data_IF_323703395200
#
_entry.id   IF_323703395200
#
_cell.length_a   1.000
_cell.length_b   1.000
_cell.length_c   1.000
_cell.angle_alpha   90.00
_cell.angle_beta   90.00
_cell.angle_gamma   90.00
#
_symmetry.space_group_name_H-M   'P 1'
#
loop_
_entity.id
_entity.type
_entity.pdbx_description
1 polymer ?
#
# COMPACT_ATOMS: atom_id res chain seq x y z
N UNK A 1 -55.54 7.20 -16.33
CA UNK A 1 -54.95 7.52 -15.20
C UNK A 1 -53.67 7.22 -15.06
N UNK A 2 -53.01 8.52 -15.29
CA UNK A 2 -50.81 8.58 -15.69
C UNK A 2 -50.85 8.69 -13.90
N UNK A 3 -49.66 8.25 -13.72
CA UNK A 3 -49.13 8.33 -12.32
C UNK A 3 -47.62 9.30 -13.03
N UNK A 4 -47.48 10.29 -12.41
CA UNK A 4 -45.79 10.97 -12.78
C UNK A 4 -46.02 12.23 -11.69
N UNK A 5 -44.81 11.90 -10.69
CA UNK A 5 -44.54 12.89 -9.98
C UNK A 5 -43.15 12.22 -9.00
N UNK A 6 -41.81 12.86 -9.17
CA UNK A 6 -40.70 12.12 -8.93
C UNK A 6 -40.22 12.31 -7.40
N UNK A 7 -39.23 11.55 -7.00
CA UNK A 7 -39.18 11.51 -5.49
C UNK A 7 -38.58 12.91 -4.80
N UNK A 8 -39.14 13.57 -3.28
CA UNK A 8 -38.62 14.47 -2.79
C UNK A 8 -37.66 14.36 -2.01
N UNK A 9 -36.45 15.27 -2.63
CA UNK A 9 -35.47 15.53 -2.03
C UNK A 9 -35.80 15.82 -0.20
N UNK A 10 -34.53 15.00 0.45
CA UNK A 10 -34.16 14.80 1.89
C UNK A 10 -33.75 15.98 2.51
N UNK A 11 -34.45 16.14 3.24
CA UNK A 11 -33.57 17.94 3.52
C UNK A 11 -32.88 17.78 4.85
N UNK A 12 -32.70 16.19 5.57
CA UNK A 12 -31.70 15.63 6.31
C UNK A 12 -30.42 15.37 6.07
N UNK A 13 -29.70 16.01 5.43
CA UNK A 13 -28.36 15.95 4.96
C UNK A 13 -27.39 16.87 5.86
N UNK A 14 -26.59 16.05 6.80
CA UNK A 14 -25.42 17.26 7.39
C UNK A 14 -24.49 17.73 6.76
N UNK A 15 -24.60 18.78 6.21
CA UNK A 15 -23.19 19.48 5.60
C UNK A 15 -22.20 19.38 5.85
N UNK A 16 -21.53 18.94 7.15
CA UNK A 16 -20.29 18.93 7.51
C UNK A 16 -19.42 17.77 6.81
N UNK A 17 -19.92 17.30 6.20
CA UNK A 17 -18.96 15.99 5.11
C UNK A 17 -18.55 16.40 3.92
N UNK A 18 -18.56 17.87 3.58
CA UNK A 18 -17.76 18.45 2.44
C UNK A 18 -16.72 18.92 2.90
N UNK A 19 -16.37 19.86 4.33
CA UNK A 19 -15.18 20.30 4.80
C UNK A 19 -14.15 19.04 5.52
N UNK A 20 -14.46 18.17 5.86
CA UNK A 20 -13.42 17.32 5.77
C UNK A 20 -12.55 16.92 5.18
N UNK A 21 -13.48 16.39 3.83
CA UNK A 21 -12.98 16.18 2.44
C UNK A 21 -11.89 17.32 1.98
N UNK A 22 -12.43 18.23 2.38
CA UNK A 22 -11.27 19.36 1.57
C UNK A 22 -10.40 19.66 2.61
N UNK A 23 -10.70 19.74 3.98
CA UNK A 23 -9.05 19.82 4.91
C UNK A 23 -8.66 18.48 4.82
N UNK A 24 -8.74 17.43 4.55
CA UNK A 24 -8.35 16.18 4.33
C UNK A 24 -7.15 16.54 2.33
N UNK A 25 -8.18 17.05 2.16
CA UNK A 25 -7.88 17.29 0.98
C UNK A 25 -6.10 18.41 0.68
N UNK A 26 -6.31 19.84 1.20
CA UNK A 26 -5.37 20.50 1.62
C UNK A 26 -4.32 19.87 2.55
N UNK A 27 -4.27 19.26 3.83
CA UNK A 27 -3.37 18.34 4.24
C UNK A 27 -2.45 17.52 4.11
N UNK A 28 -3.20 16.45 2.87
CA UNK A 28 -2.83 15.59 2.29
C UNK A 28 -2.02 16.11 0.91
N UNK A 29 -2.47 17.23 0.33
CA UNK A 29 -2.03 17.79 -0.92
C UNK A 29 -0.41 18.73 -0.41
N UNK A 30 -0.29 18.98 0.73
CA UNK A 30 1.19 19.10 1.14
C UNK A 30 2.09 18.09 1.87
N UNK A 31 1.54 16.95 2.27
CA UNK A 31 1.78 15.52 2.80
C UNK A 31 2.35 15.06 1.18
N UNK A 32 1.53 15.47 0.16
CA UNK A 32 2.24 14.54 -0.95
C UNK A 32 3.20 15.51 -1.88
N UNK A 33 2.86 16.34 -1.88
CA UNK A 33 4.42 17.40 -2.35
C UNK A 33 5.61 17.61 -1.17
N UNK A 34 5.52 17.05 -0.31
CA UNK A 34 6.44 17.25 0.65
C UNK A 34 7.32 15.83 0.73
N UNK A 35 6.61 14.72 0.29
CA UNK A 35 7.52 13.58 0.47
C UNK A 35 7.33 13.10 -1.28
N UNK A 36 6.80 13.86 -1.96
CA UNK A 36 7.29 13.83 -3.67
C UNK A 36 8.59 14.60 -3.63
N UNK A 37 8.65 16.06 -2.97
CA UNK A 37 10.36 16.57 -3.12
C UNK A 37 11.24 15.74 -2.25
N UNK A 38 11.24 15.05 -1.48
CA UNK A 38 12.22 14.72 -0.47
C UNK A 38 12.66 13.32 -0.92
N UNK A 39 11.38 12.53 -2.02
CA UNK A 39 11.77 10.74 -1.97
C UNK A 39 12.59 11.74 -3.99
N UNK A 40 12.14 12.78 -4.09
CA UNK A 40 13.08 13.60 -5.82
C UNK A 40 14.16 13.80 -4.94
N UNK A 41 14.38 14.11 -3.71
CA UNK A 41 16.32 15.09 -3.78
C UNK A 41 16.89 13.69 -3.55
N UNK A 42 16.42 12.72 -2.90
CA UNK A 42 16.54 11.36 -2.22
C UNK A 42 17.35 10.74 -3.71
N UNK A 43 16.76 11.05 -5.02
CA UNK A 43 17.24 9.87 -6.09
C UNK A 43 18.41 10.34 -6.89
N UNK A 44 18.91 11.71 -6.43
CA UNK A 44 20.30 12.27 -6.89
C UNK A 44 21.73 12.00 -6.33
N UNK A 45 21.86 11.06 -5.21
CA UNK A 45 22.63 10.71 -4.40
C UNK A 45 22.83 9.38 -4.25
N UNK A 46 23.10 8.64 -5.19
CA UNK A 46 23.40 7.07 -4.61
C UNK A 46 23.65 6.71 -5.95
N UNK A 47 25.24 7.33 -6.30
CA UNK A 47 26.19 6.69 -6.92
C UNK A 47 26.99 5.66 -6.43
N UNK A 48 27.44 4.71 -7.03
CA UNK A 48 28.20 3.39 -6.93
C UNK A 48 28.19 3.34 -5.51
N UNK A 49 28.36 1.61 -5.24
CA UNK A 49 29.41 0.70 -4.09
C UNK A 49 29.02 -0.25 -4.78
N UNK A 50 30.09 -1.21 -5.12
CA UNK A 50 30.70 -2.38 -6.00
C UNK A 50 30.58 -3.03 -4.97
N UNK A 51 30.19 -3.95 -4.55
CA UNK A 51 30.89 -5.46 -3.92
C UNK A 51 31.20 -6.96 -3.98
N UNK A 52 31.94 -7.36 -4.10
CA UNK A 52 32.73 -8.68 -5.12
C UNK A 52 31.52 -10.07 -4.70
N UNK A 53 32.10 -10.99 -5.40
CA UNK A 53 31.38 -12.15 -5.50
C UNK A 53 32.30 -12.90 -4.29
N UNK A 54 31.87 -14.05 -3.78
CA UNK A 54 32.89 -15.02 -3.28
C UNK A 54 31.76 -16.44 -3.67
N UNK A 55 32.68 -17.40 -3.86
CA UNK A 55 32.09 -18.66 -4.44
C UNK A 55 32.46 -19.80 -3.15
N UNK A 56 32.33 -20.76 -3.52
CA UNK A 56 31.97 -21.91 -2.20
C UNK A 56 33.02 -22.53 -1.96
N UNK A 57 33.17 -22.79 -0.66
CA UNK A 57 33.76 -24.44 -0.24
C UNK A 57 33.19 -25.03 1.32
N UNK A 58 32.41 -26.31 0.97
CA UNK A 58 32.41 -27.38 1.63
C UNK A 58 32.56 -27.34 2.84
N UNK A 59 31.37 -28.23 3.70
CA UNK A 59 31.18 -28.84 4.45
C UNK A 59 31.44 -29.24 6.05
N UNK A 60 31.09 -30.11 6.55
CA UNK A 60 29.58 -30.94 7.20
C UNK A 60 29.24 -30.72 8.53
N UNK A 61 28.01 -31.04 8.75
CA UNK A 61 27.56 -31.85 10.10
C UNK A 61 27.27 -31.14 11.52
N UNK A 62 26.29 -30.83 11.67
CA UNK A 62 25.76 -31.40 13.29
C UNK A 62 23.78 -31.02 13.31
N UNK A 63 23.42 -31.89 13.45
CA UNK A 63 21.74 -32.27 14.09
C UNK A 63 20.71 -31.93 13.95
N UNK A 64 19.60 -32.84 13.48
CA UNK A 64 18.51 -32.57 12.65
C UNK A 64 17.24 -32.23 14.25
N UNK A 65 16.28 -31.51 13.78
CA UNK A 65 15.30 -31.70 14.64
C UNK A 65 14.61 -30.06 15.33
N UNK A 66 14.53 -29.00 14.24
CA UNK A 66 13.09 -28.24 14.46
C UNK A 66 12.56 -27.75 12.86
N UNK A 67 11.58 -28.42 12.40
CA UNK A 67 10.83 -27.67 11.58
C UNK A 67 10.42 -26.36 11.74
N UNK A 68 11.48 -25.46 11.85
CA UNK A 68 11.66 -24.08 11.18
C UNK A 68 9.71 -23.97 10.10
N UNK A 69 9.09 -24.11 11.14
CA UNK A 69 6.97 -24.12 10.46
C UNK A 69 7.28 -21.92 10.39
N UNK A 70 7.78 -22.09 8.59
CA UNK A 70 7.60 -21.21 8.48
C UNK A 70 6.16 -20.60 8.27
N UNK A 71 5.72 -19.15 9.05
CA UNK A 71 4.39 -18.82 9.02
C UNK A 71 3.29 -19.19 8.22
N UNK A 72 2.23 -19.47 7.83
CA UNK A 72 1.28 -19.69 6.22
C UNK A 72 1.26 -18.83 5.83
N UNK A 73 2.47 -18.84 4.82
CA UNK A 73 2.46 -18.19 3.35
C UNK A 73 1.81 -16.69 3.09
N UNK A 74 0.61 -16.97 3.86
CA UNK A 74 -0.16 -15.28 3.62
C UNK A 74 0.61 -14.34 4.58
N UNK A 75 1.37 -15.03 5.60
CA UNK A 75 1.89 -13.59 7.04
C UNK A 75 2.82 -13.17 6.57
N UNK A 76 3.15 -13.94 5.47
CA UNK A 76 4.73 -12.91 4.85
C UNK A 76 4.31 -11.59 4.64
N UNK A 77 3.76 -10.93 3.37
CA UNK A 77 3.50 -9.95 2.81
C UNK A 77 2.96 -9.12 4.36
N UNK A 78 1.98 -10.02 5.16
CA UNK A 78 1.16 -8.88 5.98
C UNK A 78 2.93 -8.11 6.89
N UNK A 79 2.94 -9.06 7.48
CA UNK A 79 4.77 -8.94 8.08
C UNK A 79 5.57 -7.80 7.72
N UNK A 80 5.65 -7.72 6.55
CA UNK A 80 6.49 -6.81 5.57
C UNK A 80 5.30 -5.69 5.70
N UNK A 81 4.61 -5.77 5.80
CA UNK A 81 3.59 -4.38 5.93
C UNK A 81 3.46 -3.98 7.36
N UNK A 82 3.37 -4.45 8.01
CA UNK A 82 3.63 -4.05 9.75
C UNK A 82 5.03 -3.62 9.60
N UNK A 83 6.11 -4.80 9.19
CA UNK A 83 7.40 -3.68 9.28
C UNK A 83 7.48 -2.51 8.52
N UNK A 84 7.46 -2.39 7.76
CA UNK A 84 7.14 -0.81 6.65
C UNK A 84 6.73 -0.06 7.35
N UNK A 85 5.31 -0.12 8.24
CA UNK A 85 4.72 0.83 9.10
C UNK A 85 5.55 1.54 10.11
N UNK A 86 6.07 0.40 10.72
CA UNK A 86 6.98 0.91 12.07
C UNK A 86 8.16 1.56 11.82
N UNK A 87 8.59 0.91 10.24
CA UNK A 87 9.73 2.18 10.13
C UNK A 87 9.44 3.20 9.44
N UNK A 88 8.08 3.83 9.09
CA UNK A 88 8.25 4.62 8.60
C UNK A 88 7.87 5.87 10.07
N UNK A 89 6.93 4.70 11.33
CA UNK A 89 6.83 5.69 12.75
C UNK A 89 8.11 5.93 13.21
N UNK A 90 9.29 5.29 13.16
CA UNK A 90 10.02 5.38 13.91
C UNK A 90 11.49 6.04 13.03
N UNK A 91 11.60 5.65 11.67
CA UNK A 91 12.75 6.15 10.87
C UNK A 91 12.70 8.21 10.14
N UNK A 92 11.56 7.73 9.84
CA UNK A 92 10.50 8.62 9.05
C UNK A 92 9.84 9.92 9.66
N UNK A 93 9.67 9.52 10.80
CA UNK A 93 8.87 10.32 12.02
C UNK A 93 7.51 10.78 11.40
N UNK A 94 6.81 10.36 10.41
CA UNK A 94 5.55 9.95 10.00
C UNK A 94 4.46 10.36 10.55
N UNK A 95 3.52 11.26 10.63
CA UNK A 95 2.40 11.59 11.85
C UNK A 95 1.86 10.45 11.85
N UNK A 96 0.96 10.05 12.64
CA UNK A 96 -0.03 9.10 12.78
C UNK A 96 -1.25 8.89 12.21
N UNK A 97 -1.85 9.88 11.23
CA UNK A 97 -2.55 10.21 10.54
C UNK A 97 -1.97 9.77 9.30
N UNK A 98 -0.69 9.76 8.55
CA UNK A 98 0.07 9.32 7.47
C UNK A 98 -0.52 8.24 7.44
N UNK A 99 0.38 7.29 8.76
CA UNK A 99 0.45 5.70 9.02
C UNK A 99 -0.53 5.21 8.67
N UNK A 100 -1.72 5.60 9.48
CA UNK A 100 -3.15 4.83 9.61
C UNK A 100 -3.69 5.09 7.92
N UNK A 101 -3.48 5.93 7.40
CA UNK A 101 -3.98 5.97 5.99
C UNK A 101 -2.65 5.21 4.89
N UNK A 102 -1.20 5.04 5.51
CA UNK A 102 -0.85 3.80 4.87
C UNK A 102 -1.39 2.30 4.85
N UNK A 103 -1.66 2.11 6.53
CA UNK A 103 -1.86 0.43 6.85
C UNK A 103 -3.34 0.90 6.11
N UNK A 104 -4.13 1.93 6.07
CA UNK A 104 -5.55 1.44 5.35
C UNK A 104 -5.61 1.01 4.06
N UNK A 105 -4.61 1.79 3.26
CA UNK A 105 -4.38 1.61 1.75
C UNK A 105 -3.50 0.24 1.61
N UNK A 106 -2.66 -0.47 2.31
CA UNK A 106 -1.73 -1.94 2.55
C UNK A 106 -2.60 -2.76 2.86
N UNK A 107 -3.43 -2.74 3.79
CA UNK A 107 -4.86 -3.67 4.14
C UNK A 107 -5.66 -4.07 3.01
N UNK A 108 -6.35 -2.97 2.28
CA UNK A 108 -6.78 -2.93 1.07
C UNK A 108 -6.60 -4.45 0.13
N UNK A 109 -4.98 -3.97 0.02
CA UNK A 109 -4.39 -4.66 -1.31
C UNK A 109 -3.96 -5.83 -0.19
N UNK A 110 -3.84 -6.26 0.45
CA UNK A 110 -3.83 -7.52 1.21
C UNK A 110 -5.14 -8.37 1.10
N UNK A 111 -6.29 -7.75 1.11
CA UNK A 111 -7.42 -8.45 1.11
C UNK A 111 -7.99 -8.02 -0.30
N UNK A 112 -7.55 -7.71 -0.95
CA UNK A 112 -7.44 -7.92 -2.64
C UNK A 112 -7.14 -8.93 -2.83
N UNK A 113 -6.01 -9.05 -2.75
CA UNK A 113 -4.91 -10.43 -2.91
C UNK A 113 -5.48 -11.54 -2.45
N UNK A 114 -5.92 -11.83 -1.32
CA UNK A 114 -6.34 -12.77 -0.52
C UNK A 114 -7.57 -13.41 -1.72
N UNK A 115 -8.16 -12.29 -2.29
CA UNK A 115 -9.44 -12.81 -2.87
C UNK A 115 -9.17 -13.71 -4.07
N UNK A 116 -8.54 -12.29 -4.99
CA UNK A 116 -8.66 -12.39 -6.28
C UNK A 116 -7.14 -12.60 -6.66
N UNK A 117 -6.02 -13.05 -5.92
CA UNK A 117 -4.62 -13.49 -6.62
C UNK A 117 -3.87 -14.53 -5.44
N UNK A 118 -4.49 -15.48 -4.87
CA UNK A 118 -4.30 -16.10 -3.31
C UNK A 118 -2.58 -17.03 -3.97
N UNK A 119 -2.04 -17.03 -5.13
CA UNK A 119 -1.02 -17.08 -5.24
C UNK A 119 0.20 -16.27 -5.09
N UNK A 120 -0.28 -15.69 -4.87
CA UNK A 120 0.77 -13.90 -4.19
C UNK A 120 0.77 -13.86 -2.64
N UNK A 121 1.85 -14.32 -2.36
CA UNK A 121 2.27 -14.68 -1.37
C UNK A 121 3.35 -13.76 -0.05
N UNK A 122 3.85 -13.39 -1.23
CA UNK A 122 5.21 -12.21 -0.72
C UNK A 122 5.46 -11.69 -2.05
N UNK A 123 6.09 -10.18 -1.82
CA UNK A 123 6.31 -8.64 -2.21
C UNK A 123 6.93 -9.54 -3.42
N UNK A 124 7.78 -10.60 -3.34
CA UNK A 124 8.74 -11.13 -5.06
C UNK A 124 8.17 -11.73 -5.50
N UNK A 125 6.44 -12.22 -5.39
CA UNK A 125 5.26 -12.32 -6.00
C UNK A 125 4.80 -11.81 -6.84
N UNK A 126 4.77 -10.63 -6.87
CA UNK A 126 3.68 -9.51 -7.09
C UNK A 126 4.48 -8.73 -8.38
N UNK A 127 4.25 -9.46 -9.62
CA UNK A 127 4.42 -9.37 -10.40
C UNK A 127 3.70 -7.55 -11.16
N UNK A 128 4.43 -7.12 -12.26
CA UNK A 128 3.60 -6.60 -12.94
C UNK A 128 1.93 -6.56 -13.60
N UNK A 129 1.84 -7.93 -13.93
CA UNK A 129 0.33 -8.02 -14.11
C UNK A 129 -0.42 -7.60 -13.48
N UNK A 130 0.03 -8.62 -11.73
CA UNK A 130 -0.74 -8.14 -11.14
C UNK A 130 -1.50 -7.01 -10.35
N UNK A 131 -0.22 -6.18 -10.44
CA UNK A 131 -0.21 -4.71 -10.12
C UNK A 131 -1.34 -3.87 -10.89
N UNK A 132 -1.08 -4.40 -12.52
CA UNK A 132 -2.01 -4.05 -13.19
C UNK A 132 -3.52 -3.87 -13.00
N UNK A 133 -3.62 -5.62 -12.69
CA UNK A 133 -4.65 -5.93 -12.17
C UNK A 133 -5.59 -5.15 -10.75
N UNK A 134 -4.56 -4.98 -9.43
CA UNK A 134 -5.05 -4.05 -8.82
C UNK A 134 -5.37 -2.92 -9.25
N UNK A 135 -4.91 -2.20 -10.09
CA UNK A 135 -5.18 -0.90 -10.61
C UNK A 135 -6.77 -1.18 -11.12
N UNK A 136 -7.12 -1.85 -12.04
CA UNK A 136 -8.33 -2.20 -12.68
C UNK A 136 -9.38 -2.50 -11.45
N UNK A 137 -9.16 -2.92 -10.42
CA UNK A 137 -9.99 -3.66 -9.43
C UNK A 137 -10.40 -2.26 -8.97
N UNK A 138 -8.98 -1.61 -8.13
CA UNK A 138 -9.67 0.08 -7.98
C UNK A 138 -10.27 1.00 -8.68
N UNK A 139 -10.30 1.00 -9.85
CA UNK A 139 -11.20 1.56 -10.93
C UNK A 139 -12.61 1.19 -10.59
N UNK A 140 -12.72 -0.49 -10.70
CA UNK A 140 -14.39 -1.03 -10.47
C UNK A 140 -14.55 -0.52 -9.42
N UNK A 141 -14.52 -0.47 -8.22
CA UNK A 141 -14.40 -0.69 -6.65
C UNK A 141 -15.62 0.53 -6.43
N UNK A 142 -16.49 -0.13 -5.82
CA UNK A 142 -17.61 1.11 -5.32
C UNK A 142 -17.72 0.93 -3.94
N UNK A 143 -17.35 2.41 -3.28
CA UNK A 143 -17.61 2.47 -2.29
C UNK A 143 -18.69 1.96 -1.35
N UNK A 144 -19.11 1.10 -0.46
CA UNK A 144 -20.15 0.33 -0.04
C UNK A 144 -20.91 1.29 0.41
N UNK A 145 -20.71 2.33 1.06
CA UNK A 145 -22.01 3.39 1.90
C UNK A 145 -22.28 4.20 0.83
N UNK A 146 -22.00 4.97 -0.49
CA UNK A 146 -22.26 5.25 -1.05
C UNK A 146 -22.16 5.13 -2.60
N UNK A 147 -22.10 3.94 -2.62
CA UNK A 147 -22.47 3.59 -4.09
C UNK A 147 -22.01 3.67 -5.38
N UNK A 148 -20.66 4.85 -4.92
CA UNK A 148 -19.80 5.27 -5.90
C UNK A 148 -18.78 4.97 -6.30
N UNK A 149 -18.17 4.97 -7.81
CA UNK A 149 -16.61 4.64 -8.00
C UNK A 149 -15.26 5.33 -7.05
N UNK A 150 -14.53 4.32 -6.88
CA UNK A 150 -12.83 5.96 -6.25
C UNK A 150 -12.82 6.99 -7.06
N UNK A 151 -12.65 8.05 -6.50
CA UNK A 151 -12.07 9.60 -7.44
C UNK A 151 -10.78 9.12 -8.15
N UNK A 152 -10.39 9.33 -9.35
CA UNK A 152 -9.20 9.26 -9.62
C UNK A 152 -7.68 9.50 -8.59
N UNK A 153 -7.97 10.54 -7.87
CA UNK A 153 -7.04 11.14 -6.64
C UNK A 153 -7.20 10.04 -5.51
N UNK A 154 -8.52 9.27 -5.59
CA UNK A 154 -8.09 8.12 -3.91
C UNK A 154 -7.61 7.08 -4.50
N UNK A 155 -7.50 6.64 -6.39
CA UNK A 155 -7.01 5.66 -6.38
C UNK A 155 -5.31 5.69 -6.74
N UNK A 156 -5.41 7.23 -6.60
CA UNK A 156 -3.33 7.16 -6.58
C UNK A 156 -2.45 7.08 -5.45
N UNK A 157 -3.56 7.37 -4.22
CA UNK A 157 -3.24 7.34 -2.80
C UNK A 157 -3.07 5.76 -2.57
N UNK A 158 -3.84 4.73 -3.27
CA UNK A 158 -3.55 3.23 -3.03
C UNK A 158 -1.97 3.18 -3.77
N UNK A 159 -2.04 3.87 -4.71
CA UNK A 159 -0.78 3.49 -5.67
C UNK A 159 0.48 4.47 -4.87
N UNK A 160 0.76 4.99 -4.31
CA UNK A 160 1.42 6.03 -3.93
C UNK A 160 1.71 4.72 -2.42
N UNK A 161 0.98 4.75 -1.62
CA UNK A 161 1.26 3.33 -0.51
C UNK A 161 2.08 2.57 -0.77
N UNK A 162 1.42 1.62 -1.75
CA UNK A 162 1.86 0.67 -2.51
C UNK A 162 3.41 0.51 -2.96
N UNK A 163 3.67 2.13 -3.41
CA UNK A 163 4.86 2.43 -4.43
C UNK A 163 5.85 2.91 -2.99
N UNK A 164 5.60 3.41 -1.74
CA UNK A 164 6.15 3.70 -0.66
C UNK A 164 6.62 2.14 0.01
N UNK A 165 5.93 1.06 0.28
CA UNK A 165 6.16 -0.32 0.24
C UNK A 165 7.27 -0.75 -0.28
N UNK A 166 7.09 -0.37 -1.69
CA UNK A 166 8.13 -1.87 -2.61
C UNK A 166 9.38 -0.51 -2.52
N UNK A 167 9.66 0.35 -2.54
CA UNK A 167 10.62 0.65 -2.45
C UNK A 167 11.30 1.14 -1.43
N UNK A 168 10.75 0.99 -0.01
CA UNK A 168 11.19 0.45 1.35
C UNK A 168 11.82 -0.96 1.29
N UNK A 169 11.05 -2.07 0.82
CA UNK A 169 11.60 -3.06 0.31
C UNK A 169 13.38 -3.39 -0.54
N UNK A 170 12.48 -2.56 -1.50
CA UNK A 170 13.75 -2.31 -2.52
C UNK A 170 15.07 -1.85 -1.80
N UNK A 171 15.06 -0.93 -0.73
CA UNK A 171 16.39 -0.44 -0.48
C UNK A 171 16.85 -1.67 0.66
N UNK A 172 16.31 -2.22 1.37
CA UNK A 172 16.68 -3.35 2.05
C UNK A 172 17.01 -4.42 1.71
N UNK A 173 17.38 -4.27 0.36
CA UNK A 173 17.79 -5.75 -0.43
C UNK A 173 16.79 -6.36 -1.29
N UNK A 174 15.42 -6.67 -0.83
CA UNK A 174 14.53 -7.34 -1.74
C UNK A 174 14.61 -7.57 -2.79
N UNK A 175 14.39 -8.19 -4.17
CA UNK A 175 14.21 -7.95 -5.39
C UNK A 175 12.95 -8.25 -5.53
N UNK A 176 12.04 -7.10 -5.80
CA UNK A 176 10.98 -7.06 -6.25
C UNK A 176 10.51 -6.53 -7.66
#
# INVERSE_FOLDING_TARGET
>A
MTYFRSPRSNPWRPKWRKSRRDHMSRVLLDVSITIYRDIMRSASLVSNSNRRRISPSSVPTVSPTSPTQAPPVALAFAERVRRFLEACEVDRNLSQLTIRQYDHYLNHLLGWLGREQPEVADLPDLSLEVVRRYKLSLARHLNAHTGRPLSRATQTYFLVALRSLLRYWSLQGLEV
#
